data_IF_775940730809
#
_entry.id   IF_775940730809
#
_cell.length_a   1.000
_cell.length_b   1.000
_cell.length_c   1.000
_cell.angle_alpha   90.00
_cell.angle_beta   90.00
_cell.angle_gamma   90.00
#
_symmetry.space_group_name_H-M   'P 1'
#
loop_
_entity.id
_entity.type
_entity.pdbx_description
1 polymer ?
#
# COMPACT_ATOMS: atom_id res chain seq x y z
N UNK A 1 12.27 -9.78 5.18
CA UNK A 1 13.48 -8.35 5.92
C UNK A 1 13.30 -6.80 5.58
N UNK A 2 13.41 -6.21 6.10
CA UNK A 2 12.98 -4.91 5.92
C UNK A 2 14.34 -4.46 5.28
N UNK A 3 14.22 -3.73 3.94
CA UNK A 3 15.44 -2.91 3.33
C UNK A 3 15.01 -1.64 3.54
N UNK A 4 14.09 -0.94 3.93
CA UNK A 4 14.11 0.68 4.04
C UNK A 4 14.02 1.20 5.28
N UNK A 5 14.91 0.27 6.18
CA UNK A 5 14.30 1.14 7.75
C UNK A 5 15.42 1.92 7.95
N UNK A 6 16.68 2.36 7.54
CA UNK A 6 17.23 3.82 6.90
C UNK A 6 16.73 4.68 6.53
N UNK A 7 15.91 4.64 6.07
CA UNK A 7 15.54 5.45 4.78
C UNK A 7 14.35 6.45 5.49
N UNK A 8 14.11 7.89 5.26
CA UNK A 8 13.14 8.68 5.83
C UNK A 8 12.00 9.18 4.86
N UNK A 9 10.92 9.70 5.01
CA UNK A 9 10.60 9.56 6.81
C UNK A 9 10.12 8.03 6.73
N UNK A 10 10.50 7.36 7.81
CA UNK A 10 10.70 6.36 8.17
C UNK A 10 9.39 5.51 8.11
N UNK A 11 8.31 6.12 8.39
CA UNK A 11 6.94 5.71 8.93
C UNK A 11 6.32 5.32 7.34
N UNK A 12 6.53 6.41 6.36
CA UNK A 12 6.16 6.50 5.04
C UNK A 12 7.02 5.29 4.21
N UNK A 13 8.07 5.18 4.47
CA UNK A 13 8.98 3.57 3.74
C UNK A 13 8.71 2.42 4.66
N UNK A 14 8.35 2.59 5.81
CA UNK A 14 7.49 1.11 6.24
C UNK A 14 7.00 0.82 5.49
N UNK A 15 5.21 1.50 5.69
CA UNK A 15 4.35 0.97 4.81
C UNK A 15 4.29 0.36 3.21
N UNK A 16 4.97 1.36 2.32
CA UNK A 16 5.58 0.83 1.19
C UNK A 16 6.23 -0.07 1.48
N UNK A 17 6.98 -0.38 2.18
CA UNK A 17 7.72 -1.65 2.12
C UNK A 17 6.76 -2.91 2.49
N UNK A 18 5.29 -2.67 2.99
CA UNK A 18 4.35 -3.79 3.59
C UNK A 18 3.98 -4.41 2.63
N UNK A 19 3.53 -2.64 1.52
CA UNK A 19 2.40 -3.20 0.47
C UNK A 19 3.32 -3.57 -0.41
N UNK A 20 4.69 -3.92 -0.85
CA UNK A 20 5.44 -3.99 -1.73
C UNK A 20 5.46 -5.57 -1.75
N UNK A 21 5.18 -5.96 -0.45
CA UNK A 21 6.00 -7.53 0.02
C UNK A 21 4.09 -7.92 -0.64
N UNK A 22 3.18 -7.39 -1.12
CA UNK A 22 1.45 -7.98 -0.98
C UNK A 22 1.70 -7.91 -2.62
N UNK A 23 1.24 -9.17 -3.23
CA UNK A 23 1.36 -8.95 -4.22
C UNK A 23 0.15 -8.67 -5.12
N UNK A 24 -0.43 -7.16 -5.89
CA UNK A 24 -1.43 -6.50 -5.99
C UNK A 24 -1.65 -5.51 -7.74
N UNK A 25 -1.12 -6.69 -8.59
CA UNK A 25 -1.46 -6.44 -9.71
C UNK A 25 -3.09 -5.88 -10.29
N UNK A 26 -3.02 -5.64 -11.27
CA UNK A 26 -4.42 -5.26 -11.47
C UNK A 26 -5.36 -6.40 -11.61
N UNK A 27 -6.37 -6.21 -11.39
CA UNK A 27 -7.74 -7.97 -11.13
C UNK A 27 -7.23 -8.74 -9.96
N UNK A 28 -6.03 -8.51 -9.72
CA UNK A 28 -5.51 -9.25 -8.00
C UNK A 28 -5.38 -8.36 -6.97
N UNK A 29 -6.08 -7.67 -6.76
CA UNK A 29 -6.25 -6.91 -5.70
C UNK A 29 -6.70 -7.26 -4.51
N UNK A 30 -7.17 -7.95 -3.95
CA UNK A 30 -8.23 -8.99 -2.93
C UNK A 30 -7.38 -8.61 -1.51
N UNK A 31 -5.97 -9.21 -1.97
CA UNK A 31 -5.02 -9.47 -1.14
C UNK A 31 -4.46 -7.89 -0.02
N UNK A 32 -4.08 -7.00 -1.17
CA UNK A 32 -3.95 -5.69 -0.77
C UNK A 32 -5.27 -4.93 -0.09
N UNK A 33 -6.36 -4.95 -0.73
CA UNK A 33 -7.52 -4.76 -0.01
C UNK A 33 -7.81 -5.12 0.96
N UNK A 34 -7.63 -6.85 1.41
CA UNK A 34 -7.65 -7.08 2.68
C UNK A 34 -6.82 -6.12 3.67
N UNK A 35 -5.87 -6.22 3.00
CA UNK A 35 -4.76 -5.04 3.78
C UNK A 35 -4.80 -3.94 4.95
N UNK A 36 -5.29 -3.48 3.75
CA UNK A 36 -6.06 -1.85 4.27
C UNK A 36 -7.12 -1.98 4.87
N UNK A 37 -7.63 -3.02 5.05
CA UNK A 37 -9.16 -3.02 6.12
C UNK A 37 -8.73 -3.16 7.30
N UNK A 38 -7.86 -4.29 7.41
CA UNK A 38 -7.08 -4.66 8.89
C UNK A 38 -5.85 -3.56 9.22
N UNK A 39 -5.45 -2.42 8.58
CA UNK A 39 -4.84 -1.71 8.52
C UNK A 39 -5.74 -0.85 9.75
N UNK A 40 -7.17 -0.11 8.85
CA UNK A 40 -7.58 0.29 9.68
C UNK A 40 -8.81 0.20 10.78
N UNK A 41 -9.14 -1.53 10.82
CA UNK A 41 -9.25 -2.48 11.71
C UNK A 41 -8.32 -2.24 12.98
N UNK A 42 -7.00 -2.37 13.38
CA UNK A 42 -5.99 -2.62 13.92
C UNK A 42 -6.31 -0.68 14.74
N UNK A 43 -6.40 0.54 14.04
CA UNK A 43 -6.64 2.02 14.39
C UNK A 43 -7.76 2.32 14.99
N UNK A 44 -8.93 1.29 15.08
CA UNK A 44 -10.16 1.51 15.70
C UNK A 44 -10.75 2.51 14.00
N UNK A 45 -10.23 2.60 13.14
CA UNK A 45 -11.20 3.26 12.28
C UNK A 45 -12.52 2.53 11.56
N UNK A 46 -13.28 3.44 11.29
CA UNK A 46 -14.07 2.67 10.58
C UNK A 46 -13.73 2.85 8.92
N UNK A 47 -14.44 1.72 8.70
CA UNK A 47 -13.69 1.06 6.86
C UNK A 47 -14.45 0.36 6.59
N UNK A 48 -15.13 0.68 4.61
CA UNK A 48 -16.20 -0.03 4.11
C UNK A 48 -15.27 -0.87 2.96
N UNK A 49 -15.33 -1.74 2.79
CA UNK A 49 -15.00 -2.37 1.38
C UNK A 49 -16.27 -2.87 0.41
N UNK A 50 -16.34 -2.86 -0.53
CA UNK A 50 -17.21 -3.67 -1.68
C UNK A 50 -16.27 -4.28 -2.98
N UNK A 51 -17.56 -5.44 -3.20
CA UNK A 51 -16.89 -6.17 -4.18
C UNK A 51 -15.79 -5.57 -4.84
N UNK A 52 -15.84 -4.64 -5.26
CA UNK A 52 -14.49 -4.58 -6.42
C UNK A 52 -13.80 -4.50 -5.48
N UNK A 53 -13.64 -4.48 -4.39
CA UNK A 53 -12.13 -4.64 -3.40
C UNK A 53 -11.87 -2.93 -3.16
N UNK A 54 -12.86 -1.82 -3.92
CA UNK A 54 -12.20 -0.72 -3.45
C UNK A 54 -12.62 -0.60 -1.87
N UNK A 55 -11.83 0.99 -0.98
CA UNK A 55 -11.92 0.39 0.54
C UNK A 55 -11.95 2.01 1.07
N UNK A 56 -13.20 2.13 1.48
CA UNK A 56 -12.94 3.34 2.33
C UNK A 56 -13.15 3.62 4.06
N UNK A 57 -12.26 4.22 3.94
CA UNK A 57 -11.40 4.51 5.16
C UNK A 57 -11.81 6.03 5.91
N UNK A 58 -12.20 6.56 7.19
CA UNK A 58 -13.02 7.38 7.77
C UNK A 58 -12.60 7.28 9.20
N UNK A 59 -11.56 8.45 8.63
CA UNK A 59 -11.10 9.24 10.14
C UNK A 59 -11.91 10.24 10.52
N UNK A 60 -12.04 10.18 11.92
CA UNK A 60 -12.74 11.51 12.30
C UNK A 60 -11.41 12.68 12.45
N UNK A 61 -11.89 14.23 12.41
CA UNK A 61 -10.65 15.21 12.41
C UNK A 61 -10.66 14.92 13.57
N UNK A 62 -8.93 15.60 13.77
CA UNK A 62 -8.67 15.97 15.38
C UNK A 62 -9.41 17.18 16.12
N UNK A 63 -8.91 17.20 17.47
CA UNK A 63 -9.64 17.83 18.40
C UNK A 63 -9.11 19.30 17.68
N UNK A 64 -10.64 19.89 17.72
CA UNK A 64 -10.92 21.45 17.63
C UNK A 64 -11.64 21.29 15.52
N UNK A 65 -11.27 20.25 15.21
CA UNK A 65 -11.45 19.99 13.91
C UNK A 65 -12.79 19.13 13.69
N UNK A 66 -13.25 18.51 14.70
CA UNK A 66 -14.34 17.19 14.55
C UNK A 66 -15.42 18.02 13.42
N UNK A 67 -15.90 18.80 13.32
CA UNK A 67 -17.18 19.60 12.14
C UNK A 67 -16.49 20.36 11.24
N UNK A 68 -15.28 19.93 10.91
CA UNK A 68 -14.52 20.54 9.88
C UNK A 68 -15.10 19.72 8.47
N UNK A 69 -15.03 20.72 7.12
CA UNK A 69 -15.15 19.84 6.15
C UNK A 69 -14.51 18.89 5.56
N UNK A 70 -15.10 17.68 5.33
CA UNK A 70 -13.90 16.35 5.10
C UNK A 70 -13.26 17.03 3.83
N UNK A 71 -11.98 16.21 4.17
CA UNK A 71 -10.97 15.99 2.90
C UNK A 71 -11.15 14.54 2.61
N UNK A 72 -11.22 14.09 1.06
CA UNK A 72 -10.41 12.88 0.67
C UNK A 72 -9.83 13.26 0.45
N UNK A 73 -8.57 11.93 0.75
CA UNK A 73 -7.40 11.39 -0.09
C UNK A 73 -7.15 10.08 -0.86
N UNK A 74 -7.66 10.49 -2.00
CA UNK A 74 -7.58 9.06 -2.75
C UNK A 74 -6.02 8.38 -3.81
N UNK A 75 -6.25 7.14 -4.34
CA UNK A 75 -5.28 6.42 -4.62
C UNK A 75 -5.65 5.33 -4.82
N UNK A 76 -5.31 3.98 -5.95
CA UNK A 76 -5.20 3.59 -6.44
C UNK A 76 -4.61 2.23 -5.80
N UNK A 77 -4.65 1.15 -5.56
CA UNK A 77 -3.74 0.45 -4.73
C UNK A 77 -3.22 -1.28 -6.20
N UNK A 78 -3.79 -0.76 -7.01
CA UNK A 78 -3.07 -2.07 -8.19
C UNK A 78 -1.88 -1.63 -8.61
N UNK A 79 -1.07 -2.27 -9.27
CA UNK A 79 -0.24 -1.96 -10.44
C UNK A 79 -0.06 -2.76 -11.24
N UNK A 80 0.57 -1.90 -12.55
CA UNK A 80 0.54 -2.66 -13.65
C UNK A 80 1.69 -3.91 -14.13
N UNK A 81 1.48 -5.02 -14.27
CA UNK A 81 2.61 -5.69 -14.08
C UNK A 81 3.34 -6.52 -15.34
N UNK A 82 4.38 -5.78 -15.08
CA UNK A 82 5.86 -5.61 -16.20
C UNK A 82 6.59 -6.25 -16.35
N UNK A 83 7.55 -6.53 -17.03
CA UNK A 83 8.58 -7.17 -16.37
C UNK A 83 9.76 -7.12 -17.89
N UNK A 84 11.21 -7.40 -17.70
CA UNK A 84 11.56 -7.70 -18.75
C UNK A 84 11.70 -9.25 -18.85
N UNK A 85 12.00 -9.42 -20.61
CA UNK A 85 11.91 -11.02 -21.21
C UNK A 85 12.47 -12.42 -20.29
N UNK A 86 13.39 -11.74 -19.48
CA UNK A 86 14.44 -12.77 -18.77
C UNK A 86 14.23 -12.67 -17.73
N UNK A 87 13.45 -11.96 -16.81
CA UNK A 87 12.71 -12.09 -15.34
C UNK A 87 11.68 -13.45 -15.49
N UNK A 88 12.64 -13.76 -14.53
CA UNK A 88 11.03 -14.73 -13.55
C UNK A 88 10.18 -14.63 -12.98
N UNK A 89 10.30 -13.02 -12.37
CA UNK A 89 9.44 -13.12 -11.49
C UNK A 89 7.67 -13.52 -11.56
N UNK A 90 6.94 -13.75 -10.82
CA UNK A 90 5.52 -14.24 -10.61
C UNK A 90 4.75 -12.81 -10.08
N UNK A 91 4.28 -12.11 -10.52
CA UNK A 91 3.07 -11.48 -9.89
C UNK A 91 2.08 -11.46 -8.91
N UNK A 92 1.95 -13.29 -9.31
CA UNK A 92 0.62 -13.42 -8.42
C UNK A 92 1.20 -13.87 -7.29
N UNK A 93 2.37 -14.43 -6.90
CA UNK A 93 3.13 -14.86 -5.82
C UNK A 93 3.91 -14.06 -5.45
N UNK A 94 4.90 -13.59 -5.82
CA UNK A 94 5.72 -12.74 -5.46
C UNK A 94 5.42 -11.38 -5.10
N UNK A 95 6.45 -10.99 -3.82
CA UNK A 95 6.35 -9.53 -3.86
C UNK A 95 7.38 -8.32 -4.43
N UNK A 96 7.04 -7.31 -4.38
CA UNK A 96 8.36 -6.49 -5.28
C UNK A 96 9.62 -6.83 -4.19
N UNK A 97 11.01 -6.88 -5.19
CA UNK A 97 12.27 -7.05 -4.30
C UNK A 97 12.73 -5.58 -4.93
N UNK A 98 13.05 -4.63 -3.35
CA UNK A 98 13.01 -3.47 -2.95
C UNK A 98 15.14 -3.19 -2.99
N UNK A 99 15.53 -2.24 -3.25
CA UNK A 99 16.49 -2.19 -2.98
C UNK A 99 16.84 -0.14 -2.86
N UNK A 100 18.26 0.64 -2.36
CA UNK A 100 17.99 1.60 -1.92
C UNK A 100 19.04 1.58 -2.59
N UNK A 101 19.40 2.55 -3.65
CA UNK A 101 20.69 2.71 -4.90
C UNK A 101 20.52 4.68 -4.70
N UNK A 102 21.64 4.88 -3.48
CA UNK A 102 21.84 6.18 -3.15
C UNK A 102 20.98 7.31 -2.97
N UNK A 103 20.17 7.95 -3.77
CA UNK A 103 18.85 8.72 -3.54
C UNK A 103 17.61 8.20 -4.38
N UNK A 104 17.75 7.10 -5.20
CA UNK A 104 16.69 6.65 -5.88
C UNK A 104 16.32 5.20 -4.91
N UNK A 105 14.73 5.25 -5.04
CA UNK A 105 14.30 4.11 -4.12
C UNK A 105 13.14 3.59 -5.29
N UNK A 106 13.18 2.52 -5.69
CA UNK A 106 13.04 1.61 -7.04
C UNK A 106 13.13 0.39 -6.59
N UNK A 107 12.16 -0.77 -7.55
CA UNK A 107 11.52 -2.01 -7.14
C UNK A 107 12.26 -2.76 -8.02
N UNK A 108 12.37 -4.19 -8.02
CA UNK A 108 12.93 -4.78 -8.86
C UNK A 108 11.84 -5.86 -9.48
N UNK A 109 11.00 -5.85 -10.37
CA UNK A 109 10.33 -6.36 -11.15
C UNK A 109 10.55 -7.60 -12.39
#
# INVERSE_FOLDING_TARGET
MAVLTEVKPERVFHFFEELCKIPHGTFDTKRISDYCVAFAKERGLEVEQDEANDVIIKKPGTPGYENSEPVILQGHMDMVCEKTPDSDHDFKTDGLDLYVDCLLYTSDA
#
